data_IF_633946958200
#
_entry.id   IF_633946958200
#
_cell.length_a   1.000
_cell.length_b   1.000
_cell.length_c   1.000
_cell.angle_alpha   90.00
_cell.angle_beta   90.00
_cell.angle_gamma   90.00
#
_symmetry.space_group_name_H-M   'P 1'
#
loop_
_entity.id
_entity.type
_entity.pdbx_description
1 polymer ?
#
# COMPACT_ATOMS: atom_id res chain seq x y z
N UNK A 1 3.41 -9.53 -3.73
CA UNK A 1 4.21 -8.76 -2.41
C UNK A 1 3.90 -7.12 -3.19
N UNK A 2 3.27 -6.73 -2.78
CA UNK A 2 2.80 -5.59 -3.92
C UNK A 2 3.63 -4.00 -2.99
N UNK A 3 3.96 -4.22 -1.74
CA UNK A 3 4.62 -3.22 -1.08
C UNK A 3 6.33 -3.16 -1.69
N UNK A 4 6.86 -4.15 -2.05
CA UNK A 4 8.05 -4.51 -1.84
C UNK A 4 8.38 -4.11 -3.65
N UNK A 5 7.76 -3.91 -4.86
CA UNK A 5 7.24 -4.05 -5.89
C UNK A 5 7.36 -2.48 -6.13
N UNK A 6 6.45 -2.10 -5.21
CA UNK A 6 6.50 -0.47 -5.12
C UNK A 6 7.60 0.12 -4.42
N UNK A 7 7.83 -0.46 -3.45
CA UNK A 7 9.57 0.13 -2.71
C UNK A 7 10.55 0.37 -4.38
N UNK A 8 10.64 -1.23 -4.96
CA UNK A 8 11.64 -0.85 -6.07
C UNK A 8 11.33 -0.03 -7.33
N UNK A 9 10.24 -0.15 -7.69
CA UNK A 9 9.94 0.32 -8.88
C UNK A 9 9.48 1.97 -8.84
N UNK A 10 9.44 2.62 -7.76
CA UNK A 10 8.85 3.56 -7.11
C UNK A 10 7.22 4.05 -7.77
N UNK A 11 7.02 2.63 -7.53
CA UNK A 11 5.37 2.69 -7.95
C UNK A 11 4.32 2.93 -7.36
N UNK A 12 3.43 4.02 -7.61
CA UNK A 12 2.17 3.71 -6.25
C UNK A 12 1.11 3.06 -6.66
N UNK A 13 0.51 1.95 -6.73
CA UNK A 13 -0.83 1.17 -7.49
C UNK A 13 -1.90 1.90 -7.17
N UNK A 14 -2.33 2.51 -8.07
CA UNK A 14 -3.79 2.65 -7.99
C UNK A 14 -4.76 1.75 -7.29
N UNK A 15 -6.28 1.56 -6.63
CA UNK A 15 -6.65 0.66 -6.07
C UNK A 15 -8.19 0.79 -7.29
N UNK A 16 -7.86 -0.63 -8.30
CA UNK A 16 -8.85 -1.02 -9.20
C UNK A 16 -10.24 -1.06 -8.71
N UNK A 17 -11.02 -0.42 -9.63
CA UNK A 17 -12.65 -0.63 -9.26
C UNK A 17 -12.95 0.36 -8.25
N UNK A 18 -11.84 1.28 -7.98
CA UNK A 18 -12.16 2.59 -7.18
C UNK A 18 -12.49 4.04 -7.71
N UNK A 19 -13.62 4.08 -7.73
CA UNK A 19 -14.53 5.29 -8.58
C UNK A 19 -15.12 6.57 -7.72
N UNK A 20 -15.49 6.28 -6.61
CA UNK A 20 -16.28 7.19 -5.13
C UNK A 20 -15.25 7.11 -4.26
N UNK A 21 -14.71 8.33 -3.63
CA UNK A 21 -14.23 7.72 -2.49
C UNK A 21 -15.70 7.37 -1.38
N UNK A 22 -15.29 6.80 -0.24
CA UNK A 22 -16.08 6.09 0.99
C UNK A 22 -15.72 7.23 1.88
N UNK A 23 -16.66 7.75 2.85
CA UNK A 23 -16.74 8.50 3.81
C UNK A 23 -16.53 8.20 4.41
N UNK A 24 -15.68 6.66 5.19
CA UNK A 24 -15.55 5.79 5.82
C UNK A 24 -13.62 5.59 5.88
N UNK A 25 -13.42 6.32 4.48
CA UNK A 25 -12.12 5.93 4.10
C UNK A 25 -10.87 6.98 4.24
N UNK A 26 -9.95 6.68 4.32
CA UNK A 26 -9.02 8.29 4.55
C UNK A 26 -8.79 8.82 3.52
N UNK A 27 -8.23 9.33 2.90
CA UNK A 27 -7.72 10.50 1.79
C UNK A 27 -6.14 9.73 1.09
N UNK A 28 -5.63 8.98 2.14
CA UNK A 28 -4.56 8.15 1.33
C UNK A 28 -5.05 6.84 0.64
N UNK A 29 -5.89 6.69 0.58
CA UNK A 29 -6.78 5.93 -0.40
C UNK A 29 -6.28 6.26 -1.89
N UNK A 30 -5.56 5.56 -2.72
CA UNK A 30 -5.41 5.88 -4.29
C UNK A 30 -6.36 5.38 -5.52
N UNK A 31 -6.44 5.80 -6.16
CA UNK A 31 -7.64 5.47 -7.36
C UNK A 31 -6.68 4.87 -8.41
N UNK A 32 -5.70 6.43 -8.83
CA UNK A 32 -5.12 6.72 -9.86
C UNK A 32 -3.80 5.97 -9.65
N UNK A 33 -2.97 5.35 -10.21
CA UNK A 33 -1.23 4.88 -10.08
C UNK A 33 -0.62 6.68 -10.20
N UNK A 34 0.28 6.26 -9.28
CA UNK A 34 1.13 7.65 -8.98
C UNK A 34 2.76 6.99 -8.92
N UNK A 35 3.21 8.09 -8.72
CA UNK A 35 5.22 7.89 -9.07
C UNK A 35 5.93 8.43 -8.19
N UNK A 36 6.77 7.76 -7.07
CA UNK A 36 7.40 8.50 -6.20
C UNK A 36 8.40 7.61 -5.58
N UNK A 37 9.52 8.46 -4.98
CA UNK A 37 10.29 7.47 -4.53
C UNK A 37 9.57 7.03 -2.91
N UNK A 38 9.76 6.11 -2.64
CA UNK A 38 9.59 5.17 -1.47
C UNK A 38 10.52 4.75 -0.57
N UNK A 39 11.30 5.24 0.78
CA UNK A 39 11.92 4.82 1.51
C UNK A 39 11.88 3.51 2.11
N UNK A 40 10.07 3.65 2.23
CA UNK A 40 9.36 2.55 3.35
C UNK A 40 8.25 2.24 2.83
N UNK A 41 7.81 0.91 3.02
CA UNK A 41 6.76 0.50 2.88
C UNK A 41 6.31 -0.33 3.43
N UNK A 42 5.15 -0.59 3.83
CA UNK A 42 4.14 -1.46 4.94
C UNK A 42 3.35 -2.41 4.22
N UNK A 43 3.34 -3.84 4.38
CA UNK A 43 2.62 -5.06 4.09
C UNK A 43 1.57 -5.01 5.21
N UNK A 44 0.77 -5.20 5.74
CA UNK A 44 -0.41 -5.55 6.53
C UNK A 44 -1.46 -6.73 6.05
N UNK A 45 -1.68 -7.72 7.03
CA UNK A 45 -2.05 -9.32 6.61
C UNK A 45 -3.01 -9.40 7.96
N UNK A 46 -4.28 -9.62 7.51
CA UNK A 46 -5.46 -9.97 8.47
C UNK A 46 -6.66 -11.28 8.28
N UNK A 47 -6.32 -11.83 9.47
CA UNK A 47 -6.80 -13.31 9.16
C UNK A 47 -7.82 -13.34 10.37
N UNK A 48 -8.99 -14.21 10.19
CA UNK A 48 -10.37 -14.68 11.03
C UNK A 48 -9.66 -15.17 12.56
N UNK A 49 -10.33 -15.15 13.28
CA UNK A 49 -10.13 -15.30 14.64
C UNK A 49 -9.21 -14.15 14.93
N UNK A 50 -8.56 -12.69 14.44
CA UNK A 50 -7.81 -11.98 14.75
C UNK A 50 -6.04 -11.77 14.92
N UNK A 51 -5.85 -12.99 14.29
CA UNK A 51 -4.29 -13.01 13.29
C UNK A 51 -4.33 -11.43 12.89
N UNK A 52 -3.47 -10.65 13.10
CA UNK A 52 -2.68 -9.51 12.80
C UNK A 52 -1.47 -9.79 12.31
N UNK A 53 -1.08 -9.12 11.52
CA UNK A 53 0.35 -9.39 10.88
C UNK A 53 1.16 -8.11 10.00
N UNK A 54 2.13 -7.39 10.38
CA UNK A 54 2.42 -6.31 9.93
C UNK A 54 4.08 -6.90 9.00
N UNK A 55 4.19 -6.32 8.01
CA UNK A 55 5.63 -6.44 7.49
C UNK A 55 6.26 -5.08 6.99
N UNK A 56 7.52 -4.51 7.47
CA UNK A 56 8.06 -2.94 7.46
C UNK A 56 9.53 -3.30 6.62
N UNK A 57 9.39 -2.86 5.30
CA UNK A 57 10.61 -2.69 4.45
C UNK A 57 11.03 -1.51 4.29
N UNK A 58 12.20 -1.59 4.06
CA UNK A 58 13.29 -0.27 3.89
C UNK A 58 14.01 0.06 2.79
N UNK A 59 14.50 0.54 2.08
CA UNK A 59 15.24 0.32 0.98
C UNK A 59 17.13 0.08 1.74
N UNK A 60 17.49 -0.61 1.31
CA UNK A 60 18.69 -0.93 1.36
C UNK A 60 19.88 0.38 1.28
N UNK A 61 20.61 0.48 1.70
CA UNK A 61 21.77 1.87 1.78
C UNK A 61 23.13 1.34 1.32
#
# INVERSE_FOLDING_TARGET
>A
MIALLALRDGVLPGTLNSEVPDPACGPQIRFDNAHSKIDYAMNNSFGFGGNNCSLLFGQAR
#
